data_IF_279507103211
#
_entry.id   IF_279507103211
#
_cell.length_a   1.000
_cell.length_b   1.000
_cell.length_c   1.000
_cell.angle_alpha   90.00
_cell.angle_beta   90.00
_cell.angle_gamma   90.00
#
_symmetry.space_group_name_H-M   'P 1'
#
loop_
_entity.id
_entity.type
_entity.pdbx_description
1 polymer ?
#
# COMPACT_ATOMS: atom_id res chain seq x y z
N UNK A 1 -27.61 -5.58 -26.73
CA UNK A 1 -27.22 -6.21 -25.75
C UNK A 1 -26.66 -5.20 -24.47
N UNK A 2 -28.21 -5.66 -23.83
CA UNK A 2 -28.01 -4.94 -22.85
C UNK A 2 -27.55 -5.87 -21.13
N UNK A 3 -26.33 -5.33 -20.94
CA UNK A 3 -25.87 -5.49 -19.56
C UNK A 3 -26.24 -5.00 -18.32
N UNK A 4 -27.44 -5.92 -17.74
CA UNK A 4 -27.41 -6.06 -16.46
C UNK A 4 -27.45 -4.54 -15.33
N UNK A 5 -27.08 -3.34 -15.58
CA UNK A 5 -27.38 -2.60 -15.21
C UNK A 5 -28.20 -1.56 -14.95
N UNK A 6 -29.22 -1.06 -14.63
CA UNK A 6 -29.99 0.37 -15.46
C UNK A 6 -28.83 1.39 -15.26
N UNK A 7 -29.24 2.83 -14.87
CA UNK A 7 -29.17 3.91 -14.61
C UNK A 7 -28.13 3.83 -13.41
N UNK A 8 -26.75 5.14 -13.27
CA UNK A 8 -26.29 4.56 -12.75
C UNK A 8 -26.58 5.15 -10.85
N UNK A 9 -28.04 5.25 -10.66
CA UNK A 9 -27.97 5.45 -9.33
C UNK A 9 -28.43 3.27 -9.05
N UNK A 10 -28.83 3.02 -9.84
CA UNK A 10 -29.23 1.85 -9.46
C UNK A 10 -27.78 1.12 -9.64
N UNK A 11 -26.71 1.38 -10.14
CA UNK A 11 -25.49 0.65 -9.86
C UNK A 11 -24.64 0.71 -8.63
N UNK A 12 -24.82 1.96 -8.53
CA UNK A 12 -24.55 1.96 -6.58
C UNK A 12 -25.15 1.59 -6.07
N UNK A 13 -26.41 1.33 -5.92
CA UNK A 13 -26.97 0.81 -4.58
C UNK A 13 -26.66 -0.12 -3.75
N UNK A 14 -26.31 -0.83 -4.50
CA UNK A 14 -25.67 -2.01 -3.87
C UNK A 14 -24.18 -1.63 -2.86
N UNK A 15 -23.42 -0.69 -3.50
CA UNK A 15 -22.44 -0.09 -2.34
C UNK A 15 -22.70 0.68 -1.60
N UNK A 16 -23.93 1.48 -2.04
CA UNK A 16 -24.35 2.17 -0.32
C UNK A 16 -24.83 1.20 0.56
N UNK A 17 -25.64 0.55 -0.12
CA UNK A 17 -26.70 -0.50 1.19
C UNK A 17 -25.96 -1.18 2.03
N UNK A 18 -24.81 -1.56 1.26
CA UNK A 18 -23.51 -2.43 2.01
C UNK A 18 -23.28 -1.54 3.44
N UNK A 19 -22.59 -0.17 2.89
CA UNK A 19 -21.56 0.62 3.83
C UNK A 19 -23.08 1.44 4.61
N UNK A 20 -24.50 1.18 4.63
CA UNK A 20 -25.78 1.68 5.18
C UNK A 20 -26.05 0.30 6.23
N UNK A 21 -25.51 -0.74 6.03
CA UNK A 21 -26.35 -1.78 6.94
C UNK A 21 -24.97 -1.96 7.59
N UNK A 22 -23.46 -1.93 7.46
CA UNK A 22 -22.44 -1.85 8.31
C UNK A 22 -22.90 -0.73 9.14
N UNK A 23 -23.13 0.28 8.68
CA UNK A 23 -23.29 1.42 9.89
C UNK A 23 -24.20 1.25 10.94
N UNK A 24 -25.71 0.93 9.91
CA UNK A 24 -26.50 0.28 11.44
C UNK A 24 -26.37 -0.57 12.32
N UNK A 25 -25.25 -1.37 11.41
CA UNK A 25 -25.24 -2.57 12.68
C UNK A 25 -23.79 -1.99 13.67
N UNK A 26 -23.26 -1.27 13.63
CA UNK A 26 -21.09 -1.30 14.09
C UNK A 26 -21.41 0.42 14.90
N UNK A 27 -23.20 0.63 14.94
CA UNK A 27 -23.12 1.86 15.61
C UNK A 27 -22.38 2.97 14.87
N UNK A 28 -21.87 4.47 15.71
CA UNK A 28 -21.37 5.94 15.33
C UNK A 28 -20.01 5.44 15.38
N UNK A 29 -19.57 5.35 16.49
CA UNK A 29 -18.14 5.16 16.92
C UNK A 29 -17.32 3.57 16.62
N UNK A 30 -16.94 3.47 15.25
CA UNK A 30 -16.85 2.56 14.41
C UNK A 30 -16.59 3.33 13.29
N UNK A 31 -15.20 2.80 12.99
CA UNK A 31 -14.07 3.29 12.13
C UNK A 31 -14.86 2.51 10.21
N UNK A 32 -14.95 3.03 9.56
CA UNK A 32 -15.35 2.23 8.66
C UNK A 32 -14.91 3.17 7.08
N UNK A 33 -13.78 2.18 6.73
CA UNK A 33 -13.32 2.59 5.61
C UNK A 33 -13.66 2.13 4.05
N UNK A 34 -14.45 3.33 3.10
CA UNK A 34 -14.66 2.62 1.68
C UNK A 34 -13.35 2.95 0.72
N UNK A 35 -13.21 1.81 -0.06
CA UNK A 35 -12.25 1.96 -0.95
C UNK A 35 -12.77 1.83 -2.14
N UNK A 36 -13.17 3.36 -2.40
CA UNK A 36 -13.81 3.77 -3.63
C UNK A 36 -12.50 3.96 -5.07
N UNK A 37 -13.18 2.84 -6.40
CA UNK A 37 -12.22 2.54 -7.30
C UNK A 37 -12.34 4.47 -8.45
N UNK A 38 -11.58 5.21 -8.27
CA UNK A 38 -11.61 6.61 -8.68
C UNK A 38 -10.74 6.55 -10.19
N UNK A 39 -10.44 5.77 -10.83
CA UNK A 39 -9.75 5.08 -12.13
C UNK A 39 -9.56 4.21 -11.99
N UNK A 40 -10.48 3.67 -13.24
CA UNK A 40 -10.73 2.13 -13.11
C UNK A 40 -9.66 1.39 -14.43
N UNK A 41 -9.45 2.37 -15.35
CA UNK A 41 -8.58 2.11 -16.38
C UNK A 41 -8.81 1.18 -17.35
N UNK A 42 -9.83 0.38 -17.55
CA UNK A 42 -10.73 -0.37 -18.27
C UNK A 42 -11.50 0.07 -19.38
N UNK A 43 -11.87 -0.22 -20.27
CA UNK A 43 -12.74 0.15 -21.56
C UNK A 43 -13.75 0.27 -20.88
N UNK A 44 -14.87 1.61 -20.81
CA UNK A 44 -16.57 1.15 -20.06
C UNK A 44 -16.12 1.60 -19.00
N UNK A 45 -15.43 1.88 -18.08
CA UNK A 45 -15.29 1.98 -16.21
C UNK A 45 -15.89 3.39 -16.66
N UNK A 46 -15.76 3.81 -15.17
CA UNK A 46 -16.69 4.94 -14.71
C UNK A 46 -16.39 6.10 -14.97
N UNK A 47 -16.83 7.33 -15.34
CA UNK A 47 -16.80 8.43 -15.25
C UNK A 47 -16.04 9.36 -13.69
N UNK A 48 -15.83 10.04 -14.02
CA UNK A 48 -15.36 10.95 -12.73
C UNK A 48 -16.49 11.71 -11.65
N UNK A 49 -17.69 12.53 -12.67
CA UNK A 49 -18.74 12.68 -12.05
C UNK A 49 -19.22 11.54 -11.47
N UNK A 50 -19.64 10.19 -11.86
CA UNK A 50 -19.80 9.41 -11.18
C UNK A 50 -19.23 9.20 -10.29
N UNK A 51 -18.09 9.16 -10.37
CA UNK A 51 -16.99 8.68 -8.66
C UNK A 51 -17.38 9.77 -7.45
N UNK A 52 -17.82 10.77 -8.35
CA UNK A 52 -17.71 12.24 -6.96
C UNK A 52 -19.40 11.77 -6.48
N UNK A 53 -20.72 11.63 -7.59
CA UNK A 53 -21.77 10.73 -6.92
C UNK A 53 -21.83 9.47 -5.87
N UNK A 54 -20.56 9.21 -6.29
CA UNK A 54 -20.54 7.36 -5.58
C UNK A 54 -19.91 7.94 -4.12
N UNK A 55 -18.79 8.81 -4.51
CA UNK A 55 -18.04 8.84 -2.78
C UNK A 55 -19.33 10.46 -1.93
N UNK A 56 -20.03 10.76 -2.28
CA UNK A 56 -20.99 11.03 -1.39
C UNK A 56 -22.12 10.39 -1.18
N UNK A 57 -22.69 10.28 -2.15
CA UNK A 57 -23.45 8.57 -1.35
C UNK A 57 -22.97 8.00 -0.34
N UNK A 58 -21.75 7.53 -0.72
CA UNK A 58 -20.81 6.49 0.47
C UNK A 58 -20.50 7.41 2.01
N UNK A 59 -20.38 8.85 2.05
CA UNK A 59 -20.02 9.35 2.54
C UNK A 59 -21.72 9.52 3.14
N UNK A 60 -22.45 10.02 2.79
CA UNK A 60 -23.85 10.12 3.28
C UNK A 60 -24.45 8.92 3.68
N UNK A 61 -24.10 7.40 3.35
CA UNK A 61 -24.20 6.09 3.69
C UNK A 61 -23.66 5.54 5.23
N UNK A 62 -22.52 6.48 5.84
CA UNK A 62 -21.97 6.93 7.12
C UNK A 62 -20.33 6.06 6.90
N UNK A 63 -19.36 6.62 5.84
CA UNK A 63 -18.11 6.21 5.92
C UNK A 63 -17.42 7.30 6.38
N UNK A 64 -16.53 6.80 7.25
CA UNK A 64 -15.92 8.01 8.35
C UNK A 64 -14.44 8.00 7.56
N UNK A 65 -13.90 6.68 6.32
CA UNK A 65 -12.54 7.82 5.63
C UNK A 65 -13.26 7.05 3.89
N UNK A 66 -12.46 7.32 3.24
CA UNK A 66 -12.75 7.13 1.70
C UNK A 66 -10.75 6.85 1.07
N UNK A 67 -10.62 5.53 0.89
CA UNK A 67 -9.24 5.16 0.64
C UNK A 67 -9.44 5.33 -0.91
N UNK A 68 -8.74 5.54 -1.96
CA UNK A 68 -8.50 5.81 -3.35
C UNK A 68 -8.28 4.27 -3.63
N UNK A 69 -8.78 3.86 -4.95
CA UNK A 69 -8.35 2.35 -5.44
C UNK A 69 -8.27 2.95 -7.44
N UNK A 70 -7.24 2.50 -7.65
CA UNK A 70 -6.25 2.71 -8.91
C UNK A 70 -6.19 1.48 -9.80
N UNK A 71 -7.38 1.13 -10.88
CA UNK A 71 -7.21 0.32 -12.07
C UNK A 71 -7.86 -0.90 -11.59
N UNK A 72 -8.25 -1.87 -12.29
CA UNK A 72 -8.25 -3.37 -11.90
C UNK A 72 -7.17 -4.56 -12.52
N UNK A 73 -7.81 -5.57 -11.95
CA UNK A 73 -6.66 -6.82 -12.75
C UNK A 73 -6.95 -6.58 -13.92
N UNK A 74 -7.62 -6.33 -14.40
CA UNK A 74 -7.59 -6.92 -15.97
C UNK A 74 -7.21 -5.51 -16.70
N UNK A 75 -6.79 -4.31 -16.33
CA UNK A 75 -6.41 -2.94 -16.90
C UNK A 75 -4.80 -3.40 -17.23
N UNK A 76 -4.52 -2.64 -18.65
CA UNK A 76 -3.31 -3.40 -19.34
C UNK A 76 -2.02 -2.09 -18.76
N UNK A 77 -2.59 -0.90 -18.54
CA UNK A 77 -2.12 0.13 -18.02
C UNK A 77 -1.91 -0.97 -16.37
N UNK A 78 0.15 -0.45 -16.11
CA UNK A 78 0.78 -0.56 -14.97
C UNK A 78 0.58 0.45 -13.75
N UNK A 79 -0.26 -0.10 -12.66
CA UNK A 79 -0.68 0.59 -11.53
C UNK A 79 0.20 0.61 -10.34
N UNK A 80 1.12 -0.51 -10.12
CA UNK A 80 1.54 -0.77 -8.53
C UNK A 80 3.48 -0.76 -9.05
N UNK A 81 3.72 -1.29 -10.41
CA UNK A 81 4.80 -1.73 -10.81
C UNK A 81 6.02 -1.29 -11.05
N UNK A 82 7.30 -1.71 -10.51
CA UNK A 82 8.80 -1.01 -10.78
C UNK A 82 8.51 0.63 -11.82
N UNK A 83 8.14 0.39 -12.93
CA UNK A 83 8.25 1.39 -14.03
C UNK A 83 6.57 2.40 -13.78
N UNK A 84 5.98 2.03 -12.74
CA UNK A 84 5.03 3.65 -12.14
C UNK A 84 6.14 4.14 -11.39
N UNK A 85 5.97 5.36 -11.95
CA UNK A 85 6.41 6.58 -10.88
C UNK A 85 6.24 6.64 -9.46
N UNK A 86 6.70 7.15 -8.52
CA UNK A 86 6.79 7.07 -6.99
C UNK A 86 5.58 8.04 -7.09
N UNK A 87 4.11 8.36 -5.98
CA UNK A 87 3.38 9.16 -5.61
C UNK A 87 2.50 9.04 -7.00
N UNK A 88 2.22 8.52 -8.12
CA UNK A 88 1.77 8.79 -9.73
C UNK A 88 0.43 8.93 -9.58
N UNK A 89 0.12 8.49 -8.51
CA UNK A 89 -1.59 8.78 -8.94
C UNK A 89 -2.53 9.60 -8.01
N UNK A 90 -1.36 10.49 -6.73
CA UNK A 90 -1.63 11.10 -5.84
C UNK A 90 -2.91 12.22 -6.17
N UNK A 91 -2.56 12.86 -7.46
CA UNK A 91 -3.34 13.79 -8.38
C UNK A 91 -4.90 13.18 -8.36
N UNK A 92 -5.04 11.96 -8.69
CA UNK A 92 -6.48 11.22 -8.69
C UNK A 92 -7.61 11.69 -7.27
N UNK A 93 -6.82 11.23 -6.36
CA UNK A 93 -7.48 11.75 -5.02
C UNK A 93 -7.98 13.29 -4.68
N UNK A 94 -6.65 13.89 -5.72
CA UNK A 94 -6.34 15.08 -5.20
C UNK A 94 -8.00 15.88 -5.99
N UNK A 95 -8.63 14.82 -6.93
CA UNK A 95 -9.45 15.77 -7.57
C UNK A 95 -10.75 15.85 -6.44
N UNK A 96 -10.72 14.52 -5.92
CA UNK A 96 -12.06 14.46 -5.08
C UNK A 96 -12.23 15.29 -4.09
N UNK A 97 -10.95 16.26 -3.91
CA UNK A 97 -11.22 17.10 -2.07
C UNK A 97 -12.27 18.27 -2.74
N UNK A 98 -12.82 18.33 -1.91
CA UNK A 98 -13.84 19.62 -1.97
C UNK A 98 -15.31 18.94 -2.47
N UNK A 99 -15.22 18.02 -2.81
CA UNK A 99 -16.73 16.89 -2.86
C UNK A 99 -17.41 16.13 -1.87
N UNK A 100 -16.36 16.14 -1.01
CA UNK A 100 -17.26 15.24 0.16
C UNK A 100 -16.11 15.64 1.52
N UNK A 101 -16.59 15.94 2.80
CA UNK A 101 -16.05 15.95 3.95
C UNK A 101 -15.37 15.35 4.42
N UNK A 102 -15.90 13.61 4.36
CA UNK A 102 -14.69 12.89 4.77
C UNK A 102 -13.37 12.76 4.55
N UNK A 103 -12.10 12.48 5.74
CA UNK A 103 -11.26 12.22 5.34
C UNK A 103 -10.28 11.66 3.72
N UNK A 104 -9.65 11.82 3.10
CA UNK A 104 -9.30 11.02 1.80
C UNK A 104 -8.14 10.80 2.08
N UNK A 105 -7.70 9.59 1.53
CA UNK A 105 -6.13 8.24 1.67
C UNK A 105 -5.93 8.19 -0.18
N UNK A 106 -4.76 8.90 -0.27
CA UNK A 106 -3.92 8.81 -1.34
C UNK A 106 -3.25 6.99 -1.31
N UNK A 107 -2.99 6.43 -2.66
CA UNK A 107 -2.54 5.46 -2.44
C UNK A 107 -1.32 5.08 -3.97
N UNK A 108 -0.96 4.09 -3.83
CA UNK A 108 0.05 3.32 -5.27
C UNK A 108 1.09 4.42 -5.26
N UNK A 109 2.28 3.31 -5.08
CA UNK A 109 3.74 3.64 -5.38
C UNK A 109 4.14 4.29 -4.55
N UNK A 110 3.71 4.51 -3.00
CA UNK A 110 4.13 5.78 -2.16
C UNK A 110 5.13 4.97 -1.45
N UNK A 111 6.23 5.00 -1.60
CA UNK A 111 7.37 4.26 -0.54
C UNK A 111 8.67 4.80 0.00
N UNK A 112 8.92 6.28 0.22
CA UNK A 112 9.33 6.98 0.92
C UNK A 112 8.65 7.99 1.72
N UNK A 113 9.58 8.32 2.71
CA UNK A 113 8.52 9.04 3.89
C UNK A 113 8.35 10.60 3.25
N UNK A 114 9.34 10.90 2.35
CA UNK A 114 9.38 12.38 1.61
C UNK A 114 8.21 12.70 1.03
N UNK A 115 8.49 11.61 0.40
CA UNK A 115 7.25 11.45 -1.58
C UNK A 115 5.50 11.58 -0.78
N UNK A 116 5.59 10.69 1.14
CA UNK A 116 4.57 10.95 1.58
C UNK A 116 4.41 12.00 1.79
N UNK A 117 4.75 12.80 2.92
CA UNK A 117 5.02 14.31 3.39
C UNK A 117 4.59 15.47 2.13
N UNK A 118 5.29 15.25 1.11
CA UNK A 118 5.28 15.87 -0.61
C UNK A 118 3.92 16.20 -0.68
N UNK A 119 3.14 14.55 -0.93
CA UNK A 119 1.54 14.42 -1.20
C UNK A 119 1.06 15.33 0.20
N UNK A 120 1.03 15.01 1.40
CA UNK A 120 0.47 15.95 2.64
C UNK A 120 0.27 16.91 2.55
N UNK A 121 1.32 17.87 2.24
CA UNK A 121 1.90 19.08 2.51
C UNK A 121 1.03 19.92 1.28
N UNK A 122 1.32 19.36 -0.09
CA UNK A 122 0.48 20.10 -1.14
C UNK A 122 -1.09 19.82 -0.97
N UNK A 123 -1.82 18.97 0.29
CA UNK A 123 -3.30 18.99 -0.03
C UNK A 123 -3.77 18.15 -0.76
N UNK A 124 -3.41 16.80 -1.23
CA UNK A 124 -3.31 16.04 -2.39
C UNK A 124 -4.12 14.79 -1.55
N UNK A 125 -4.13 14.68 -0.09
CA UNK A 125 -4.97 13.90 0.22
C UNK A 125 -4.61 13.91 2.00
N UNK A 126 -5.35 13.84 2.70
CA UNK A 126 -5.67 13.77 4.72
C UNK A 126 -4.58 12.63 4.70
N UNK A 127 -4.31 11.51 4.20
CA UNK A 127 -3.51 10.49 4.56
C UNK A 127 -2.86 9.94 3.18
N UNK A 128 -1.58 9.17 3.98
CA UNK A 128 -1.04 8.83 2.60
C UNK A 128 -1.58 6.99 2.90
N UNK A 129 -1.53 6.00 2.05
CA UNK A 129 -1.57 4.20 2.55
C UNK A 129 -0.47 3.58 1.23
N UNK A 130 0.29 3.04 2.42
CA UNK A 130 1.32 2.29 2.00
C UNK A 130 0.93 0.38 2.19
N UNK A 131 1.09 -0.07 1.49
CA UNK A 131 1.38 -1.46 1.81
C UNK A 131 2.58 -2.51 1.98
N UNK A 132 3.53 -2.27 0.64
CA UNK A 132 4.40 -2.94 0.10
C UNK A 132 5.45 -2.20 0.73
N UNK A 133 5.72 -1.41 1.30
CA UNK A 133 6.40 -1.07 1.98
C UNK A 133 6.74 -1.33 3.52
N UNK A 134 4.80 -1.90 3.84
CA UNK A 134 5.19 -2.54 4.75
C UNK A 134 5.84 -3.79 5.04
N UNK A 135 5.33 -4.08 4.03
CA UNK A 135 6.23 -5.38 3.74
C UNK A 135 8.14 -5.75 3.60
N UNK A 136 8.34 -4.49 3.03
CA UNK A 136 9.73 -4.21 3.19
C UNK A 136 10.77 -3.80 4.19
N UNK A 137 9.83 -3.09 4.93
CA UNK A 137 10.07 -2.49 6.38
C UNK A 137 9.23 -2.33 7.46
N UNK A 138 9.18 -3.25 8.38
CA UNK A 138 7.97 -2.84 8.94
C UNK A 138 8.47 -1.95 10.19
N UNK A 139 9.37 -1.30 10.68
CA UNK A 139 10.31 -0.12 11.00
C UNK A 139 10.04 1.24 10.02
N UNK A 140 9.65 1.25 9.06
CA UNK A 140 9.53 2.72 8.12
C UNK A 140 9.49 3.90 8.97
N UNK A 141 7.99 3.92 10.01
CA UNK A 141 7.36 5.31 10.24
C UNK A 141 8.45 5.09 11.59
N UNK A 142 8.67 4.34 12.69
CA UNK A 142 9.55 4.66 13.27
C UNK A 142 11.27 5.30 13.09
N UNK A 143 12.03 4.59 11.83
CA UNK A 143 12.72 5.34 10.76
C UNK A 143 13.07 6.34 10.22
N UNK A 144 11.50 6.84 9.68
CA UNK A 144 11.07 8.37 9.60
C UNK A 144 11.67 9.31 10.06
N UNK A 145 10.43 8.79 11.31
CA UNK A 145 10.25 9.66 12.60
C UNK A 145 11.32 9.89 13.23
N UNK A 146 12.46 9.61 13.62
CA UNK A 146 13.58 9.18 14.03
C UNK A 146 14.80 10.05 13.26
N UNK A 147 15.04 10.36 12.30
CA UNK A 147 15.47 11.09 11.30
C UNK A 147 16.39 9.94 10.72
N UNK A 148 16.27 8.68 10.65
CA UNK A 148 16.45 7.66 9.90
C UNK A 148 16.41 6.97 8.38
N UNK A 149 15.72 8.21 7.91
CA UNK A 149 15.30 7.01 6.55
C UNK A 149 15.93 6.54 5.36
N UNK A 150 17.58 6.93 5.72
CA UNK A 150 18.43 6.38 4.81
C UNK A 150 18.72 4.85 5.40
N UNK A 151 18.09 4.59 6.91
CA UNK A 151 18.42 2.92 6.95
C UNK A 151 16.78 2.28 6.67
N UNK A 152 16.39 3.13 6.07
CA UNK A 152 14.64 2.29 5.23
C UNK A 152 14.85 1.32 4.74
N UNK A 153 14.82 0.09 4.65
CA UNK A 153 14.63 -0.97 3.59
C UNK A 153 13.33 -0.48 2.97
N UNK A 154 13.57 0.13 1.47
CA UNK A 154 12.86 0.58 0.18
C UNK A 154 11.96 -0.65 -0.04
N UNK A 155 10.86 -0.28 -0.49
CA UNK A 155 9.88 -1.21 -1.35
C UNK A 155 10.12 -0.95 -3.07
N UNK A 156 10.80 -1.66 -3.86
CA UNK A 156 11.44 -1.76 -4.90
C UNK A 156 10.63 -2.03 -6.16
N UNK A 157 8.90 -1.93 -5.31
CA UNK A 157 7.62 -2.52 -6.38
C UNK A 157 7.88 -3.77 -7.20
N UNK A 158 8.93 -4.47 -6.89
CA UNK A 158 9.17 -5.94 -7.92
C UNK A 158 7.67 -6.60 -7.91
N UNK A 159 6.96 -6.70 -7.35
CA UNK A 159 6.06 -7.88 -7.07
C UNK A 159 6.26 -9.51 -7.16
N UNK A 160 7.64 -9.48 -7.05
CA UNK A 160 8.10 -10.91 -7.33
C UNK A 160 7.71 -12.13 -5.77
N UNK A 161 7.85 -11.14 -4.75
CA UNK A 161 8.33 -11.90 -3.17
C UNK A 161 6.58 -12.01 -3.61
N UNK A 162 5.95 -10.75 -2.95
CA UNK A 162 4.64 -10.48 -2.65
C UNK A 162 3.35 -11.11 -3.34
N UNK A 163 3.31 -10.22 -4.83
CA UNK A 163 1.82 -10.26 -5.58
C UNK A 163 2.09 -11.81 -6.24
N UNK A 164 3.18 -11.72 -7.09
CA UNK A 164 3.53 -13.21 -7.94
C UNK A 164 3.25 -14.25 -6.67
N UNK A 165 4.00 -14.51 -5.71
CA UNK A 165 3.28 -15.56 -4.85
C UNK A 165 2.19 -15.43 -4.36
N UNK A 166 1.32 -14.58 -3.94
CA UNK A 166 -0.41 -14.85 -3.94
C UNK A 166 -1.11 -15.27 -4.90
N UNK A 167 -0.50 -14.48 -6.07
CA UNK A 167 -1.69 -15.14 -7.67
C UNK A 167 -1.45 -16.80 -7.88
N UNK A 168 -0.43 -17.62 -7.65
CA UNK A 168 -0.33 -18.20 -7.27
C UNK A 168 -0.92 -19.49 -6.34
N UNK A 169 -1.81 -18.33 -5.24
CA UNK A 169 -1.92 -19.29 -3.64
C UNK A 169 -0.58 -19.57 -2.74
N UNK A 170 0.63 -18.93 -3.21
CA UNK A 170 1.73 -19.00 -2.07
C UNK A 170 1.46 -18.07 -0.94
N UNK A 171 2.11 -18.39 -0.22
CA UNK A 171 2.68 -17.54 0.94
C UNK A 171 3.29 -16.02 0.17
N UNK A 172 2.45 -14.76 0.97
CA UNK A 172 3.63 -13.38 0.97
C UNK A 172 4.67 -13.34 0.99
N UNK A 173 5.58 -13.18 0.69
CA UNK A 173 7.05 -12.60 1.28
C UNK A 173 7.41 -11.22 0.53
N UNK A 174 8.67 -10.70 0.71
CA UNK A 174 9.29 -9.67 0.15
C UNK A 174 10.99 -10.39 -0.13
N UNK A 175 11.46 -9.57 -1.51
CA UNK A 175 12.37 -9.87 -2.27
C UNK A 175 13.37 -8.96 -1.04
N UNK A 176 13.28 -7.74 -0.71
CA UNK A 176 14.32 -7.24 0.09
C UNK A 176 14.36 -7.68 1.59
N UNK A 177 13.42 -8.16 2.02
CA UNK A 177 12.58 -8.39 3.72
C UNK A 177 12.43 -9.74 3.21
N UNK A 178 13.02 -11.54 3.11
CA UNK A 178 12.41 -12.68 3.40
C UNK A 178 11.93 -12.46 5.09
N UNK A 179 11.95 -12.04 5.91
CA UNK A 179 11.25 -11.98 6.95
C UNK A 179 9.75 -11.51 6.94
N UNK A 180 9.28 -11.03 5.99
CA UNK A 180 8.05 -10.24 5.86
C UNK A 180 7.55 -11.73 5.92
N UNK A 181 6.23 -11.55 6.59
CA UNK A 181 5.01 -12.55 6.49
C UNK A 181 5.50 -14.16 7.33
N UNK A 182 6.92 -13.87 7.95
CA UNK A 182 7.57 -15.23 8.51
C UNK A 182 8.10 -15.05 9.70
N UNK A 183 7.85 -13.82 9.89
CA UNK A 183 8.63 -13.10 11.29
C UNK A 183 8.90 -14.07 12.72
N UNK A 184 7.35 -15.02 13.04
CA UNK A 184 7.30 -16.36 13.53
C UNK A 184 8.34 -17.54 13.68
N UNK A 185 8.19 -17.55 12.59
CA UNK A 185 8.91 -19.13 11.51
C UNK A 185 10.67 -18.46 12.30
N UNK A 186 11.30 -17.15 11.71
CA UNK A 186 12.43 -16.68 11.37
C UNK A 186 12.64 -15.69 12.68
N UNK A 187 12.79 -16.03 13.88
CA UNK A 187 13.33 -15.74 14.97
C UNK A 187 14.79 -15.04 14.69
N UNK A 188 14.82 -13.24 14.90
CA UNK A 188 16.26 -13.03 15.18
C UNK A 188 17.20 -13.22 16.41
N UNK A 189 17.82 -13.76 16.53
CA UNK A 189 18.53 -14.73 18.30
C UNK A 189 19.82 -13.76 18.20
N UNK A 190 20.23 -13.72 19.41
CA UNK A 190 21.77 -13.12 19.52
C UNK A 190 22.56 -14.08 19.84
N UNK A 191 23.92 -14.16 19.22
CA UNK A 191 24.98 -15.71 19.13
C UNK A 191 25.60 -15.46 20.19
N UNK A 192 25.47 -17.04 21.08
CA UNK A 192 25.94 -17.41 21.53
C UNK A 192 27.24 -17.35 22.07
N UNK A 193 28.14 -17.52 20.83
CA UNK A 193 29.46 -17.62 20.46
C UNK A 193 29.56 -16.54 19.33
N UNK A 194 30.37 -15.83 19.52
CA UNK A 194 30.69 -15.14 18.33
C UNK A 194 31.77 -15.50 17.69
N UNK A 195 32.02 -15.24 16.33
CA UNK A 195 33.06 -15.85 15.13
C UNK A 195 32.71 -14.52 14.50
N UNK A 196 34.58 -14.60 13.69
CA UNK A 196 35.12 -13.98 13.02
C UNK A 196 34.52 -14.31 10.95
N UNK A 197 33.70 -13.94 10.47
CA UNK A 197 33.57 -14.52 9.21
C UNK A 197 33.99 -13.51 8.06
N UNK A 198 34.45 -14.61 6.80
CA UNK A 198 34.47 -13.66 5.87
C UNK A 198 33.95 -14.09 4.67
N UNK A 199 33.32 -12.62 3.97
CA UNK A 199 32.14 -12.74 2.94
C UNK A 199 32.92 -12.26 1.51
N UNK A 200 33.16 -13.68 0.38
CA UNK A 200 33.59 -12.24 -0.57
C UNK A 200 32.43 -12.57 -1.69
N UNK A 201 32.38 -11.40 -2.22
CA UNK A 201 30.98 -11.03 -3.22
C UNK A 201 30.01 -9.54 -2.29
N UNK A 202 29.84 -8.68 -2.32
CA UNK A 202 29.20 -7.73 -2.11
C UNK A 202 27.90 -7.74 -2.93
N UNK A 203 27.64 -8.48 -3.43
CA UNK A 203 26.20 -8.70 -4.09
C UNK A 203 25.56 -9.18 -3.16
N UNK A 204 23.68 -9.00 -3.90
CA UNK A 204 22.83 -9.10 -2.45
C UNK A 204 22.81 -10.08 -1.87
N UNK A 205 23.01 -11.05 -2.01
CA UNK A 205 23.24 -12.68 -1.14
C UNK A 205 24.23 -12.20 0.04
N UNK A 206 25.28 -11.57 -0.17
CA UNK A 206 26.44 -11.29 0.09
C UNK A 206 25.93 -10.24 1.51
N UNK A 207 25.64 -9.28 0.90
CA UNK A 207 24.91 -8.18 1.47
C UNK A 207 23.97 -8.38 2.47
N UNK A 208 22.88 -9.24 1.93
CA UNK A 208 22.18 -10.04 3.00
C UNK A 208 22.74 -10.69 4.13
N UNK A 209 23.55 -11.59 4.10
CA UNK A 209 24.30 -12.64 4.75
C UNK A 209 24.78 -11.59 6.25
N UNK A 210 25.70 -10.34 5.21
CA UNK A 210 27.11 -9.67 5.98
C UNK A 210 25.82 -8.89 7.30
N UNK A 211 24.98 -7.98 7.00
CA UNK A 211 24.18 -7.48 7.73
C UNK A 211 23.23 -8.20 8.86
N UNK A 212 23.16 -9.19 8.83
CA UNK A 212 22.12 -10.29 9.19
C UNK A 212 23.13 -11.05 10.36
N UNK A 213 24.20 -11.62 10.14
CA UNK A 213 25.34 -12.20 10.63
C UNK A 213 25.79 -11.15 11.85
N UNK A 214 26.24 -9.96 11.29
CA UNK A 214 26.51 -8.51 12.44
C UNK A 214 25.49 -8.20 12.98
N UNK A 215 24.48 -8.51 12.45
CA UNK A 215 23.13 -7.38 13.54
C UNK A 215 22.95 -8.68 14.17
N UNK A 216 23.36 -10.32 14.27
CA UNK A 216 23.29 -11.20 15.28
C UNK A 216 24.17 -11.53 16.40
N UNK A 217 25.62 -10.10 15.83
CA UNK A 217 27.05 -10.23 17.12
C UNK A 217 28.02 -11.01 16.45
N UNK A 218 28.20 -11.28 14.89
CA UNK A 218 29.40 -11.80 14.29
C UNK A 218 30.07 -11.15 14.09
N UNK A 219 31.25 -10.91 13.90
CA UNK A 219 32.66 -10.15 13.22
C UNK A 219 33.15 -10.45 11.47
N UNK A 220 32.04 -9.62 11.00
CA UNK A 220 32.01 -10.02 9.12
C UNK A 220 33.07 -9.23 8.44
N UNK A 221 33.48 -9.39 7.78
CA UNK A 221 34.39 -8.99 6.83
C UNK A 221 34.02 -9.15 5.44
N UNK A 222 33.50 -8.26 4.73
CA UNK A 222 33.17 -8.44 3.22
C UNK A 222 34.19 -7.71 2.18
N UNK A 223 34.32 -9.06 1.71
CA UNK A 223 35.23 -8.63 0.62
C UNK A 223 34.95 -8.30 -1.39
#
# INVERSE_FOLDING_TARGET
MTNGGGDYASRMRFAVEVVRAVRQRVGNDFIIIYRLSMLDLVENGGTFDETVQLAQAIEAAGATLINTGIGWHEARIPTIATPVPRGAFSWVTRKLKGHVSVPLIATNRINDPQVAETILARGDADMVSMARPFLADAEFLAKAQSGRADEINTCIGCNQACLDRIFIGKVTSCLVNPRACHETHMPITPVIRKKNLAVVGAGPAGLAFAINAASRGHHVTLF
#
